data_IF_145786965562
#
_entry.id   IF_145786965562
#
_cell.length_a   1.000
_cell.length_b   1.000
_cell.length_c   1.000
_cell.angle_alpha   90.00
_cell.angle_beta   90.00
_cell.angle_gamma   90.00
#
_symmetry.space_group_name_H-M   'P 1'
#
loop_
_entity.id
_entity.type
_entity.pdbx_description
1 polymer ?
#
# COMPACT_ATOMS: atom_id res chain seq x y z
N UNK A 1 2.68 -5.02 13.71
CA UNK A 1 1.70 -3.89 13.93
C UNK A 1 0.75 -4.96 12.76
N UNK A 2 -1.17 -5.28 13.26
CA UNK A 2 -1.70 -6.06 12.49
C UNK A 2 -2.26 -5.37 11.17
N UNK A 3 -2.36 -5.69 10.12
CA UNK A 3 -2.26 -5.35 8.80
C UNK A 3 -4.16 -4.36 8.73
N UNK A 4 -4.93 -4.66 9.31
CA UNK A 4 -6.23 -3.64 9.82
C UNK A 4 -5.59 -2.71 10.38
N UNK A 5 -4.44 -2.37 11.12
CA UNK A 5 -4.41 -1.09 12.04
C UNK A 5 -3.88 -0.26 11.19
N UNK A 6 -2.54 -0.89 10.24
CA UNK A 6 -1.71 -0.32 9.64
C UNK A 6 -3.12 0.20 7.70
N UNK A 7 -4.26 -0.49 7.73
CA UNK A 7 -4.93 0.25 6.52
C UNK A 7 -5.60 0.94 7.18
N UNK A 8 -6.57 1.07 8.19
CA UNK A 8 -7.37 2.32 8.51
C UNK A 8 -6.46 3.77 8.94
N UNK A 9 -4.84 3.49 9.35
CA UNK A 9 -4.18 4.17 9.18
C UNK A 9 -3.76 5.16 7.78
N UNK A 10 -3.46 4.44 7.02
CA UNK A 10 -3.40 4.87 5.66
C UNK A 10 -4.92 5.29 5.34
N UNK A 11 -5.97 4.76 5.21
CA UNK A 11 -7.21 5.37 4.67
C UNK A 11 -7.33 7.39 5.85
N UNK A 12 -6.93 7.02 6.60
CA UNK A 12 -7.32 8.41 7.37
C UNK A 12 -6.05 9.34 7.07
N UNK A 13 -5.23 8.89 6.76
CA UNK A 13 -3.92 9.89 5.91
C UNK A 13 -4.63 10.24 4.98
N UNK A 14 -5.21 9.41 3.87
CA UNK A 14 -5.74 10.08 2.45
C UNK A 14 -6.96 10.83 2.46
N UNK A 15 -7.86 10.87 3.42
CA UNK A 15 -8.95 11.30 3.62
C UNK A 15 -8.23 12.86 4.42
N UNK A 16 -7.36 12.92 5.70
CA UNK A 16 -6.58 14.10 5.67
C UNK A 16 -5.82 14.95 4.88
N UNK A 17 -5.57 14.01 3.62
CA UNK A 17 -4.94 14.99 2.52
C UNK A 17 -5.37 15.81 1.54
N UNK A 18 -7.29 15.61 1.97
CA UNK A 18 -8.08 16.14 0.79
C UNK A 18 -7.88 16.12 -0.46
N UNK A 19 -7.15 15.37 -1.29
CA UNK A 19 -6.31 15.40 -2.00
C UNK A 19 -6.94 13.72 -2.66
N UNK A 20 -7.41 14.19 -4.42
CA UNK A 20 -7.84 12.47 -4.85
C UNK A 20 -6.27 11.83 -5.01
N UNK A 21 -6.33 10.86 -4.41
CA UNK A 21 -4.95 10.14 -4.30
C UNK A 21 -5.13 8.42 -3.86
N UNK A 22 -3.67 7.81 -4.41
CA UNK A 22 -3.58 6.21 -3.90
C UNK A 22 -2.39 6.43 -3.06
N UNK A 23 -2.71 5.04 -2.48
CA UNK A 23 -1.19 5.14 -2.32
C UNK A 23 -0.91 3.43 -1.56
N UNK A 24 0.01 2.83 -1.84
CA UNK A 24 0.93 1.31 -1.84
C UNK A 24 2.03 1.73 -0.90
N UNK A 25 1.13 1.40 0.22
CA UNK A 25 2.15 1.27 1.40
C UNK A 25 3.14 -0.41 1.51
N UNK A 26 4.03 -0.66 1.47
CA UNK A 26 4.87 -2.27 1.79
C UNK A 26 5.33 -1.94 3.15
N UNK A 27 5.10 -2.58 3.77
CA UNK A 27 6.11 -2.85 5.48
C UNK A 27 6.16 -4.01 5.82
N UNK A 28 7.67 -4.12 6.38
CA UNK A 28 7.73 -5.21 7.30
C UNK A 28 6.86 -5.97 8.47
N UNK A 29 6.65 -6.91 7.97
CA UNK A 29 6.06 -8.12 9.30
C UNK A 29 7.41 -7.69 10.52
N UNK A 30 7.14 -7.78 11.96
CA UNK A 30 7.34 -8.13 12.86
C UNK A 30 8.07 -9.59 12.21
N UNK A 31 9.49 -9.98 12.88
CA UNK A 31 10.45 -11.38 12.18
C UNK A 31 9.38 -12.61 12.98
N UNK A 32 8.78 -13.25 11.82
CA UNK A 32 8.52 -14.50 12.35
C UNK A 32 9.75 -15.59 13.37
N UNK A 33 9.22 -16.36 14.20
CA UNK A 33 10.14 -16.95 14.98
C UNK A 33 10.46 -17.83 14.30
N UNK A 34 10.62 -17.93 13.13
CA UNK A 34 11.90 -18.91 11.99
C UNK A 34 12.70 -17.82 11.06
N UNK A 35 12.86 -16.58 11.36
CA UNK A 35 14.39 -16.26 11.22
C UNK A 35 13.77 -15.53 9.73
N UNK A 36 12.54 -15.57 9.12
CA UNK A 36 12.07 -15.34 8.02
C UNK A 36 10.92 -13.89 8.02
N UNK A 37 11.98 -12.53 7.18
CA UNK A 37 11.63 -11.47 7.47
C UNK A 37 10.26 -11.41 5.93
N UNK A 38 8.83 -11.12 6.80
CA UNK A 38 7.85 -11.33 6.12
C UNK A 38 7.59 -10.02 5.83
N UNK A 39 7.33 -9.25 4.76
CA UNK A 39 6.51 -8.44 4.03
C UNK A 39 4.90 -8.53 3.49
N UNK A 40 4.49 -7.33 4.23
CA UNK A 40 2.95 -7.02 4.03
C UNK A 40 2.80 -6.11 2.72
N UNK A 41 1.89 -6.13 2.58
CA UNK A 41 1.30 -4.71 1.58
C UNK A 41 -0.12 -4.16 1.62
N UNK A 42 0.06 -2.89 2.09
CA UNK A 42 -1.35 -2.38 1.61
C UNK A 42 -2.21 -1.72 0.61
N UNK A 43 -2.98 -1.04 0.38
CA UNK A 43 -3.38 -0.45 -0.82
C UNK A 43 -4.72 0.24 -0.14
N UNK A 44 -4.96 1.63 -0.92
CA UNK A 44 -5.75 2.68 -0.04
C UNK A 44 -6.00 3.58 -1.44
N UNK A 45 -7.04 4.20 -1.47
CA UNK A 45 -7.77 5.12 -2.68
C UNK A 45 -8.54 6.32 -2.28
N UNK A 46 -8.53 7.39 -2.19
CA UNK A 46 -9.03 8.88 -1.79
C UNK A 46 -9.79 8.96 -3.33
N UNK A 47 -11.49 9.40 -3.22
CA UNK A 47 -11.82 10.17 -4.25
C UNK A 47 -11.22 9.97 -5.61
N UNK A 48 -10.69 8.83 -6.24
CA UNK A 48 -10.34 8.67 -7.11
C UNK A 48 -11.24 7.58 -8.18
N UNK A 49 -11.76 7.69 -9.25
CA UNK A 49 -12.14 6.74 -10.07
C UNK A 49 -11.70 5.54 -10.04
N UNK A 50 -12.45 4.35 -10.11
CA UNK A 50 -12.06 3.13 -10.02
C UNK A 50 -10.84 2.61 -10.74
N UNK A 51 -11.07 3.13 -12.42
CA UNK A 51 -10.26 2.60 -13.18
C UNK A 51 -9.05 3.66 -13.25
N UNK A 52 -8.84 4.44 -12.90
CA UNK A 52 -7.78 5.11 -12.48
C UNK A 52 -7.16 4.71 -11.16
N UNK A 53 -7.43 4.59 -10.18
CA UNK A 53 -6.62 3.69 -9.34
C UNK A 53 -6.24 2.31 -9.63
N UNK A 54 -6.91 1.58 -10.29
CA UNK A 54 -6.48 0.16 -10.68
C UNK A 54 -5.53 0.35 -11.60
N UNK A 55 -5.37 1.13 -12.92
CA UNK A 55 -4.23 1.82 -13.65
C UNK A 55 -3.08 2.10 -13.02
N UNK A 56 -3.05 3.04 -11.69
CA UNK A 56 -2.18 3.71 -11.44
C UNK A 56 -1.51 2.92 -10.31
N UNK A 57 -2.03 1.96 -9.22
CA UNK A 57 -1.66 0.85 -8.88
C UNK A 57 -0.91 0.18 -9.61
N UNK A 58 -1.32 -0.75 -10.67
CA UNK A 58 -0.42 -1.85 -11.43
C UNK A 58 0.47 -1.28 -12.02
N UNK A 59 0.77 0.18 -12.47
CA UNK A 59 1.59 0.93 -12.68
C UNK A 59 3.21 0.56 -11.90
N UNK A 60 2.36 1.03 -10.65
CA UNK A 60 3.49 1.82 -9.70
C UNK A 60 4.11 0.30 -9.34
N UNK A 61 3.24 -1.28 -8.99
CA UNK A 61 3.47 -2.41 -8.68
C UNK A 61 4.72 -3.06 -10.12
N UNK A 62 3.94 -2.26 -11.26
CA UNK A 62 5.19 -3.35 -12.04
C UNK A 62 6.34 -2.60 -12.03
N UNK A 63 6.06 -1.29 -11.39
CA UNK A 63 7.58 -0.11 -11.43
C UNK A 63 8.48 -1.32 -10.45
N UNK A 64 8.10 -1.67 -9.15
CA UNK A 64 9.05 -1.98 -7.99
C UNK A 64 8.94 -3.52 -8.60
N UNK A 65 8.28 -4.08 -9.33
CA UNK A 65 8.97 -5.06 -10.05
C UNK A 65 9.99 -5.05 -10.82
N UNK A 66 10.28 -4.09 -11.66
CA UNK A 66 10.79 -4.13 -12.52
C UNK A 66 11.96 -3.76 -12.18
N UNK A 67 12.23 -2.80 -11.06
CA UNK A 67 13.45 -2.21 -9.98
C UNK A 67 14.22 -3.23 -9.05
N UNK A 68 13.56 -4.11 -9.08
CA UNK A 68 14.06 -5.36 -8.19
C UNK A 68 14.29 -6.25 -8.90
N UNK A 69 14.47 -6.42 -10.23
CA UNK A 69 14.57 -7.20 -10.99
C UNK A 69 16.22 -6.98 -11.84
#
# INVERSE_FOLDING_TARGET
>A
MDQEDIQKKVEGFLQELGVPSFIVFGFQKDASEEGKVEFGVVSSHHKIPPNAAIKGMSWALNDFIARSL
#
